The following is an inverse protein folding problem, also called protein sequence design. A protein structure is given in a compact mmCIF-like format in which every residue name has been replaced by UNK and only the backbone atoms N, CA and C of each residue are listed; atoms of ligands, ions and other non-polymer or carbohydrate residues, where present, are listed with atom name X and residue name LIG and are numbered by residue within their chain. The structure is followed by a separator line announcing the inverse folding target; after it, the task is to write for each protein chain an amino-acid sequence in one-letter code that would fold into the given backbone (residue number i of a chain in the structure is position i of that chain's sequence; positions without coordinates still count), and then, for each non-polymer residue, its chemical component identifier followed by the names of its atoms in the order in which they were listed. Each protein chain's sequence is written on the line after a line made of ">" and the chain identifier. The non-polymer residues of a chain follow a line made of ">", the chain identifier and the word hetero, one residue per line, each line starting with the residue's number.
data_IF_640930509114
#
_entry.id   IF_640930509114
#
_cell.length_a   1.000
_cell.length_b   1.000
_cell.length_c   1.000
_cell.angle_alpha   90.00
_cell.angle_beta   90.00
_cell.angle_gamma   90.00
#
_symmetry.space_group_name_H-M   'P 1'
#
loop_
_entity.id
_entity.type
_entity.pdbx_description
1 polymer ?
#
# COMPACT_ATOMS: atom_id res chain seq x y z
N UNK A 1 -39.80 -104.70 11.81
CA UNK A 1 -39.27 -103.26 11.64
C UNK A 1 -38.60 -103.23 10.58
N UNK A 2 -38.96 -102.69 9.65
CA UNK A 2 -38.18 -101.73 9.00
C UNK A 2 -36.29 -101.64 8.88
N UNK A 3 -36.22 -102.67 7.51
CA UNK A 3 -35.57 -101.73 6.02
C UNK A 3 -34.47 -100.55 6.25
N UNK A 4 -33.32 -100.54 5.11
CA UNK A 4 -32.93 -99.88 4.03
C UNK A 4 -31.67 -99.81 3.91
N UNK A 5 -31.25 -99.79 2.39
CA UNK A 5 -30.19 -99.34 1.75
C UNK A 5 -29.56 -98.72 2.16
N UNK A 6 -27.98 -99.07 2.17
CA UNK A 6 -27.04 -97.76 1.59
C UNK A 6 -26.49 -97.70 0.11
N UNK A 7 -26.76 -96.22 -0.32
CA UNK A 7 -26.49 -95.57 -1.65
C UNK A 7 -25.85 -94.09 -1.11
N UNK A 8 -24.75 -93.93 -1.19
CA UNK A 8 -24.93 -92.27 -1.52
C UNK A 8 -23.64 -92.47 -2.99
N UNK A 9 -23.85 -91.27 -3.51
CA UNK A 9 -23.26 -91.17 -5.01
C UNK A 9 -22.67 -90.16 -4.90
N UNK A 10 -21.60 -89.41 -6.01
CA UNK A 10 -20.57 -88.56 -6.03
C UNK A 10 -21.23 -87.44 -5.97
N UNK A 11 -20.52 -85.83 -5.80
CA UNK A 11 -20.92 -84.87 -5.81
C UNK A 11 -20.35 -84.20 -7.18
N UNK A 12 -21.39 -83.68 -7.78
CA UNK A 12 -21.68 -82.96 -9.04
C UNK A 12 -20.72 -81.34 -8.64
N UNK A 13 -19.40 -81.19 -9.52
CA UNK A 13 -19.27 -79.62 -9.56
C UNK A 13 -19.88 -78.79 -10.63
N UNK A 14 -20.37 -77.68 -10.10
CA UNK A 14 -21.22 -76.32 -11.32
C UNK A 14 -20.10 -75.66 -11.18
N UNK A 15 -19.31 -75.39 -12.61
CA UNK A 15 -18.67 -74.72 -12.84
C UNK A 15 -19.10 -73.08 -13.21
N UNK A 16 -19.51 -72.40 -12.46
CA UNK A 16 -20.18 -70.69 -12.45
C UNK A 16 -18.87 -70.42 -13.79
N UNK A 17 -19.27 -69.69 -14.87
CA UNK A 17 -18.65 -68.98 -15.47
C UNK A 17 -19.00 -67.59 -14.95
N UNK A 18 -17.90 -66.30 -14.83
CA UNK A 18 -18.07 -65.30 -14.11
C UNK A 18 -17.64 -64.44 -15.50
N UNK A 19 -18.79 -64.13 -15.86
CA UNK A 19 -18.28 -63.12 -16.96
C UNK A 19 -18.48 -61.73 -16.41
N UNK A 20 -16.76 -61.24 -15.96
CA UNK A 20 -16.73 -59.58 -16.30
C UNK A 20 -16.74 -59.04 -17.53
N UNK A 21 -18.11 -58.60 -17.12
CA UNK A 21 -18.50 -57.21 -17.89
C UNK A 21 -17.49 -56.07 -17.79
N UNK A 22 -16.41 -55.75 -18.30
CA UNK A 22 -15.41 -54.88 -18.10
C UNK A 22 -16.88 -53.58 -18.88
N UNK A 23 -17.46 -52.91 -18.24
CA UNK A 23 -18.13 -51.73 -18.51
C UNK A 23 -16.62 -50.85 -18.66
N UNK A 24 -16.60 -50.46 -19.77
CA UNK A 24 -15.58 -49.36 -20.28
C UNK A 24 -16.16 -48.64 -19.57
N UNK A 25 -16.11 -47.80 -18.56
CA UNK A 25 -16.65 -46.41 -18.19
C UNK A 25 -15.59 -45.27 -18.54
N UNK A 26 -15.94 -44.96 -20.12
CA UNK A 26 -15.60 -43.78 -20.58
C UNK A 26 -16.25 -42.76 -19.47
N UNK A 27 -15.88 -42.02 -18.51
CA UNK A 27 -15.95 -40.82 -18.29
C UNK A 27 -15.55 -39.69 -18.95
N UNK A 28 -16.86 -39.20 -19.51
CA UNK A 28 -16.33 -38.09 -20.54
C UNK A 28 -15.81 -36.95 -19.98
N UNK A 29 -14.91 -36.56 -20.36
CA UNK A 29 -13.63 -35.92 -20.61
C UNK A 29 -14.81 -34.34 -20.90
N UNK A 30 -14.81 -33.26 -19.55
CA UNK A 30 -15.01 -32.31 -19.71
C UNK A 30 -14.20 -31.09 -20.18
N UNK A 31 -14.43 -29.86 -20.82
CA UNK A 31 -13.79 -28.70 -21.36
C UNK A 31 -13.10 -28.59 -20.21
N UNK A 32 -11.70 -28.23 -20.14
CA UNK A 32 -10.54 -27.35 -18.91
C UNK A 32 -11.60 -25.70 -18.52
N UNK A 33 -11.58 -25.96 -17.32
CA UNK A 33 -12.05 -24.03 -17.26
C UNK A 33 -10.63 -23.01 -16.93
N UNK A 34 -10.88 -22.46 -17.80
CA UNK A 34 -9.38 -21.46 -18.02
C UNK A 34 -10.07 -20.48 -17.03
N UNK A 35 -8.86 -19.97 -16.25
CA UNK A 35 -8.89 -18.84 -15.18
C UNK A 35 -7.78 -17.91 -15.30
N UNK A 36 -7.29 -16.78 -15.73
CA UNK A 36 -6.52 -15.36 -15.86
C UNK A 36 -6.89 -14.61 -14.97
N UNK A 37 -5.66 -14.11 -13.88
CA UNK A 37 -5.42 -12.81 -13.25
C UNK A 37 -4.35 -12.16 -13.85
N UNK A 38 -4.51 -10.88 -14.14
CA UNK A 38 -3.10 -9.94 -14.55
C UNK A 38 -3.04 -8.83 -13.00
N UNK A 39 -1.82 -9.03 -12.74
CA UNK A 39 -1.46 -8.03 -11.21
C UNK A 39 -0.43 -7.70 -11.52
N UNK A 40 -0.10 -6.25 -11.51
CA UNK A 40 -1.34 -5.06 -11.33
C UNK A 40 -1.57 -5.13 -12.59
N UNK A 41 -3.42 -5.03 -12.16
CA UNK A 41 -3.92 -4.29 -13.63
C UNK A 41 -3.77 -3.18 -14.44
N UNK A 42 -2.80 -2.21 -13.76
CA UNK A 42 -2.47 -0.76 -14.24
C UNK A 42 -0.86 -0.74 -13.56
N UNK A 43 -0.45 -0.82 -14.74
CA UNK A 43 1.35 0.06 -14.29
C UNK A 43 1.82 0.63 -15.45
N UNK A 44 3.14 0.72 -15.34
CA UNK A 44 3.76 1.50 -15.82
C UNK A 44 4.03 1.09 -17.55
N UNK A 45 5.07 1.69 -18.76
CA UNK A 45 5.87 1.09 -19.65
C UNK A 45 7.08 0.15 -19.01
N UNK A 46 7.21 0.23 -17.95
CA UNK A 46 8.63 -0.10 -16.94
C UNK A 46 8.08 -0.85 -15.55
N UNK A 47 7.15 -1.12 -15.58
CA UNK A 47 6.40 -1.86 -14.24
C UNK A 47 6.28 -3.63 -14.79
N UNK A 48 6.44 -4.75 -14.31
CA UNK A 48 6.52 -6.08 -14.63
C UNK A 48 5.15 -6.21 -14.13
N UNK A 49 4.01 -7.28 -15.22
CA UNK A 49 3.14 -7.26 -14.90
C UNK A 49 3.10 -8.83 -15.26
N UNK A 50 2.21 -9.85 -14.13
CA UNK A 50 2.16 -10.80 -13.74
C UNK A 50 1.27 -11.76 -14.34
N UNK A 51 1.14 -12.51 -15.47
CA UNK A 51 -0.27 -13.12 -15.83
C UNK A 51 -0.09 -14.80 -14.80
N UNK A 52 -0.95 -14.45 -14.00
CA UNK A 52 -1.25 -15.93 -13.05
C UNK A 52 -2.59 -16.73 -13.81
N UNK A 53 -2.41 -18.12 -14.37
CA UNK A 53 -3.42 -18.95 -14.39
C UNK A 53 -3.48 -19.89 -13.44
N UNK A 54 -3.23 -20.13 -12.69
CA UNK A 54 -2.96 -20.91 -11.35
C UNK A 54 -4.09 -21.31 -11.06
N UNK A 55 -5.20 -20.59 -10.89
CA UNK A 55 -7.19 -20.65 -10.87
C UNK A 55 -7.52 -21.24 -12.07
N UNK A 56 -7.11 -22.03 -13.52
CA UNK A 56 -7.58 -22.47 -14.10
C UNK A 56 -8.02 -23.93 -13.63
N UNK A 57 -8.81 -24.60 -13.92
CA UNK A 57 -8.86 -25.97 -13.14
C UNK A 57 -10.06 -27.24 -14.05
N UNK A 58 -9.82 -28.48 -13.96
CA UNK A 58 -10.38 -29.33 -14.96
C UNK A 58 -10.92 -30.42 -13.75
N UNK A 59 -12.24 -30.87 -14.40
CA UNK A 59 -12.86 -31.89 -13.48
C UNK A 59 -11.97 -33.36 -13.54
N UNK A 60 -11.49 -33.94 -14.49
CA UNK A 60 -10.62 -34.88 -14.90
C UNK A 60 -8.82 -34.88 -14.49
N UNK A 61 -8.76 -33.78 -14.54
CA UNK A 61 -7.50 -33.42 -14.84
C UNK A 61 -6.51 -32.33 -13.72
N UNK A 62 -5.73 -33.08 -12.72
CA UNK A 62 -5.06 -32.42 -11.90
C UNK A 62 -4.54 -31.02 -12.41
N UNK A 63 -4.33 -30.14 -11.62
CA UNK A 63 -3.87 -28.99 -12.34
C UNK A 63 -2.37 -29.35 -12.94
N UNK A 64 -1.21 -29.93 -12.52
CA UNK A 64 -0.15 -29.70 -12.97
C UNK A 64 0.11 -30.41 -14.36
N UNK A 65 -1.03 -31.36 -14.48
CA UNK A 65 -1.29 -31.57 -16.09
C UNK A 65 -2.02 -30.61 -16.91
N UNK A 66 -2.55 -29.75 -16.58
CA UNK A 66 -2.64 -28.65 -17.58
C UNK A 66 -2.23 -27.68 -18.21
N UNK A 67 -2.05 -27.63 -19.62
CA UNK A 67 -1.13 -27.31 -20.56
C UNK A 67 -1.92 -25.37 -20.61
N UNK A 68 -0.73 -24.57 -20.19
CA UNK A 68 -1.30 -23.43 -20.74
C UNK A 68 -0.51 -22.75 -22.41
N UNK A 69 -1.50 -21.87 -23.11
CA UNK A 69 -0.07 -20.48 -23.90
C UNK A 69 -1.02 -19.50 -23.85
N UNK A 70 -0.08 -18.44 -24.10
CA UNK A 70 -1.00 -17.06 -23.62
C UNK A 70 -0.12 -15.95 -24.85
N UNK A 71 -0.91 -15.43 -25.32
CA UNK A 71 -1.00 -14.05 -26.28
C UNK A 71 -1.53 -12.74 -25.50
N UNK A 72 -0.01 -12.07 -25.17
CA UNK A 72 -0.17 -11.03 -24.38
C UNK A 72 -0.80 -9.61 -24.79
N UNK A 73 -0.76 -9.75 -26.35
CA UNK A 73 -1.51 -8.07 -27.32
C UNK A 73 -2.67 -8.59 -27.84
N UNK A 74 -2.99 -9.90 -27.65
CA UNK A 74 -4.06 -10.56 -28.30
C UNK A 74 -4.65 -10.70 -30.13
N UNK A 75 -3.12 -10.37 -30.47
CA UNK A 75 -2.93 -10.53 -31.75
C UNK A 75 -3.05 -11.71 -32.78
N UNK A 76 -2.76 -12.84 -32.28
CA UNK A 76 -3.50 -13.87 -32.45
C UNK A 76 -2.23 -14.73 -32.44
N UNK A 77 -0.86 -13.95 -32.13
CA UNK A 77 0.49 -14.93 -31.89
C UNK A 77 1.04 -15.36 -30.59
N UNK A 78 0.94 -16.27 -30.33
CA UNK A 78 0.85 -16.83 -29.23
C UNK A 78 2.94 -16.88 -28.43
N UNK A 79 2.76 -16.43 -27.38
CA UNK A 79 4.07 -16.22 -26.60
C UNK A 79 5.01 -17.21 -26.67
N UNK A 80 3.76 -18.55 -26.09
CA UNK A 80 4.51 -20.23 -25.77
C UNK A 80 4.06 -21.16 -26.71
N UNK A 81 4.63 -21.75 -27.02
CA UNK A 81 4.43 -23.41 -26.67
C UNK A 81 3.09 -23.82 -25.12
N UNK A 82 2.29 -24.95 -25.54
CA UNK A 82 2.39 -25.60 -24.35
C UNK A 82 2.94 -25.64 -23.37
N UNK A 83 3.26 -25.16 -22.25
CA UNK A 83 3.93 -25.39 -21.30
C UNK A 83 3.03 -25.67 -20.26
N UNK A 84 3.14 -25.84 -18.51
CA UNK A 84 2.87 -26.19 -17.52
C UNK A 84 2.60 -25.30 -16.38
N UNK A 85 3.76 -24.44 -16.52
CA UNK A 85 3.71 -23.49 -15.90
C UNK A 85 2.73 -22.28 -15.95
N UNK A 86 2.36 -21.56 -15.38
CA UNK A 86 1.12 -21.16 -15.81
C UNK A 86 1.28 -19.55 -14.77
N UNK A 87 2.39 -19.11 -14.15
CA UNK A 87 2.76 -17.89 -14.25
C UNK A 87 3.64 -17.32 -14.96
N UNK A 88 3.32 -16.22 -15.45
CA UNK A 88 4.30 -15.68 -16.50
C UNK A 88 4.44 -14.22 -16.25
N UNK A 89 5.58 -13.05 -16.85
CA UNK A 89 5.99 -12.42 -16.58
C UNK A 89 6.11 -11.25 -18.03
N UNK A 90 5.91 -10.29 -18.16
CA UNK A 90 5.96 -9.11 -18.92
C UNK A 90 6.13 -7.14 -18.47
N UNK A 91 7.02 -7.09 -19.69
CA UNK A 91 6.79 -5.45 -19.18
C UNK A 91 6.73 -5.15 -20.88
N UNK A 92 5.50 -4.17 -20.78
CA UNK A 92 5.42 -3.54 -22.04
C UNK A 92 6.18 -2.04 -22.35
N UNK A 93 6.17 -1.72 -23.56
CA UNK A 93 7.44 -0.66 -23.74
C UNK A 93 6.56 0.27 -24.27
N UNK A 94 5.07 -0.01 -24.97
CA UNK A 94 4.59 1.65 -25.20
C UNK A 94 3.05 1.40 -24.20
N UNK A 95 2.61 2.64 -24.28
CA UNK A 95 1.31 3.02 -23.37
C UNK A 95 0.22 2.37 -24.07
N UNK A 96 -0.92 1.98 -23.39
CA UNK A 96 -2.30 1.52 -24.04
C UNK A 96 -2.89 0.70 -23.23
N UNK A 97 -4.03 0.40 -23.62
CA UNK A 97 -4.96 -0.38 -22.92
C UNK A 97 -4.81 -1.90 -24.17
N UNK A 98 -4.65 -2.98 -23.03
CA UNK A 98 -4.02 -3.83 -23.54
C UNK A 98 -4.70 -5.58 -23.32
N UNK A 99 -5.41 -6.45 -23.99
CA UNK A 99 -6.13 -7.31 -24.00
C UNK A 99 -4.77 -8.76 -23.49
N UNK A 100 -4.57 -9.66 -22.55
CA UNK A 100 -4.23 -10.67 -22.85
C UNK A 100 -4.89 -12.32 -22.92
N UNK A 101 -4.50 -12.77 -23.68
CA UNK A 101 -5.61 -13.66 -24.19
C UNK A 101 -4.89 -15.02 -23.84
N UNK A 102 -5.69 -16.34 -22.78
CA UNK A 102 -4.87 -17.52 -22.72
C UNK A 102 -5.44 -18.85 -23.27
N UNK A 103 -5.18 -20.02 -23.35
CA UNK A 103 -5.79 -21.16 -23.58
C UNK A 103 -5.36 -22.07 -22.69
N UNK A 104 -5.95 -22.88 -22.04
CA UNK A 104 -5.98 -23.69 -21.47
C UNK A 104 -6.50 -24.97 -22.21
N UNK A 105 -5.27 -26.84 -22.01
CA UNK A 105 -5.68 -27.63 -22.92
C UNK A 105 -5.65 -29.04 -21.78
N UNK A 106 -6.13 -29.81 -21.45
CA UNK A 106 -6.59 -30.83 -20.55
C UNK A 106 -5.74 -31.78 -21.77
N UNK A 107 -5.32 -32.91 -20.45
CA UNK A 107 -4.58 -34.45 -21.49
C UNK A 107 -4.85 -35.12 -22.44
N UNK A 108 -6.77 -34.87 -22.46
CA UNK A 108 -7.88 -35.23 -23.81
C UNK A 108 -7.35 -34.46 -24.92
N UNK A 109 -7.03 -33.17 -24.75
CA UNK A 109 -6.30 -31.88 -26.08
C UNK A 109 -7.49 -31.16 -26.19
N UNK A 110 -8.65 -31.30 -25.32
CA UNK A 110 -9.50 -29.88 -25.44
C UNK A 110 -9.10 -28.85 -24.89
N UNK A 111 -9.54 -27.11 -25.21
CA UNK A 111 -9.01 -26.56 -24.97
C UNK A 111 -10.03 -25.61 -24.38
N UNK A 112 -9.90 -24.47 -23.75
CA UNK A 112 -10.87 -23.28 -23.32
C UNK A 112 -9.62 -22.51 -23.33
N UNK A 113 -10.43 -21.52 -23.62
CA UNK A 113 -9.73 -19.83 -23.89
C UNK A 113 -10.52 -18.74 -22.48
N UNK A 114 -9.81 -17.60 -22.27
CA UNK A 114 -10.11 -16.76 -21.56
C UNK A 114 -9.21 -15.51 -21.68
N UNK A 115 -9.86 -14.32 -21.49
CA UNK A 115 -9.10 -12.93 -21.48
C UNK A 115 -9.12 -12.20 -20.01
N UNK A 116 -7.79 -11.14 -19.96
CA UNK A 116 -7.90 -10.39 -19.40
C UNK A 116 -8.13 -8.99 -19.93
N UNK A 117 -8.07 -7.68 -19.30
CA UNK A 117 -7.51 -6.81 -19.66
C UNK A 117 -6.54 -5.72 -18.63
N UNK A 118 -5.78 -5.43 -19.33
CA UNK A 118 -4.47 -4.16 -18.66
C UNK A 118 -4.19 -2.86 -19.06
N UNK A 119 -4.02 -2.27 -18.55
CA UNK A 119 -3.54 -0.95 -18.93
C UNK A 119 -2.29 -0.44 -18.25
N UNK A 120 -1.83 0.17 -19.63
CA UNK A 120 -0.15 0.42 -19.62
C UNK A 120 0.32 2.11 -19.22
N UNK A 121 0.34 3.08 -18.43
CA UNK A 121 0.54 4.19 -18.49
C UNK A 121 1.97 4.70 -18.26
N UNK A 122 2.42 6.03 -19.07
CA UNK A 122 3.84 6.22 -18.79
C UNK A 122 4.82 6.41 -17.46
N UNK A 123 6.15 5.78 -17.23
CA UNK A 123 6.37 5.49 -16.52
C UNK A 123 6.99 6.76 -15.46
N UNK A 124 6.62 8.09 -15.98
CA UNK A 124 6.93 9.21 -15.57
C UNK A 124 5.94 10.14 -14.95
N UNK A 125 4.33 9.74 -15.30
CA UNK A 125 3.44 10.89 -15.00
C UNK A 125 3.58 11.22 -13.54
N UNK A 126 3.69 10.56 -12.99
CA UNK A 126 3.25 10.34 -11.07
C UNK A 126 4.93 11.51 -10.31
N UNK A 127 5.44 10.86 -11.55
CA UNK A 127 7.28 11.63 -10.75
C UNK A 127 7.26 13.24 -10.57
N UNK A 128 7.26 14.06 -9.27
CA UNK A 128 7.25 14.98 -8.91
C UNK A 128 8.81 15.78 -9.76
N UNK A 129 8.65 16.53 -10.32
CA UNK A 129 9.87 17.50 -10.52
C UNK A 129 11.04 17.99 -9.71
N UNK A 130 10.35 17.94 -8.23
CA UNK A 130 10.94 18.28 -7.38
C UNK A 130 10.54 17.21 -5.72
N UNK A 131 10.98 17.07 -5.14
CA UNK A 131 10.19 16.77 -3.39
C UNK A 131 11.39 17.05 -2.47
N UNK A 132 11.04 17.13 -1.01
CA UNK A 132 11.82 17.73 -0.45
C UNK A 132 12.59 16.59 0.24
N UNK A 133 12.14 14.89 0.01
CA UNK A 133 12.59 14.17 0.44
C UNK A 133 14.48 13.44 -0.81
N UNK A 134 15.48 13.24 0.47
CA UNK A 134 16.17 12.57 -0.15
C UNK A 134 15.80 11.75 -0.67
N UNK A 135 15.08 10.27 -0.18
CA UNK A 135 14.51 9.03 -0.48
C UNK A 135 13.19 9.13 -1.08
N UNK A 136 13.23 8.31 -1.94
CA UNK A 136 11.88 8.50 -2.82
C UNK A 136 10.73 7.34 -1.78
N UNK A 137 11.05 6.50 -0.72
CA UNK A 137 10.85 5.91 -0.61
C UNK A 137 10.30 5.53 1.01
N UNK A 138 9.55 5.91 1.55
CA UNK A 138 9.11 6.07 3.17
C UNK A 138 8.13 4.72 4.07
N UNK A 139 8.26 4.74 5.31
CA UNK A 139 7.61 4.13 5.98
C UNK A 139 7.13 4.65 6.77
N UNK A 140 5.87 4.29 7.16
CA UNK A 140 4.78 4.58 8.41
C UNK A 140 5.41 3.70 9.38
N UNK A 141 5.96 5.05 10.70
CA UNK A 141 5.78 4.00 11.63
C UNK A 141 5.46 4.62 12.80
N UNK A 142 4.37 4.06 13.14
CA UNK A 142 3.56 4.45 15.10
C UNK A 142 4.30 3.48 15.89
N UNK A 143 4.99 4.33 17.15
CA UNK A 143 5.29 3.38 18.29
C UNK A 143 4.36 3.06 19.30
N UNK A 144 3.05 3.40 19.15
CA UNK A 144 1.65 3.26 19.78
C UNK A 144 1.96 3.14 21.19
N UNK A 145 1.75 4.01 21.96
CA UNK A 145 2.17 4.05 23.49
C UNK A 145 1.32 2.77 24.09
N UNK A 146 0.57 1.73 23.39
CA UNK A 146 0.04 0.80 24.35
C UNK A 146 0.45 -0.86 23.71
N UNK A 147 1.25 -0.40 22.96
CA UNK A 147 2.60 -1.63 22.39
C UNK A 147 3.13 -2.11 23.68
N UNK A 148 2.91 -3.16 24.19
CA UNK A 148 3.82 -3.58 25.16
C UNK A 148 4.86 -4.20 25.29
N UNK A 149 6.35 -4.17 25.77
CA UNK A 149 7.39 -4.86 25.42
C UNK A 149 8.14 -4.45 23.91
N UNK A 150 7.79 -2.89 24.00
CA UNK A 150 8.31 -2.19 22.68
C UNK A 150 10.04 -1.73 23.05
N UNK A 151 10.55 -2.35 21.78
CA UNK A 151 12.16 -1.66 21.93
C UNK A 151 11.99 -1.03 20.94
N UNK A 152 12.00 0.55 21.04
CA UNK A 152 11.88 1.68 19.80
C UNK A 152 13.49 1.70 18.92
N UNK A 153 14.39 1.59 19.94
CA UNK A 153 15.90 1.31 19.33
C UNK A 153 16.06 0.06 18.17
N UNK A 154 15.69 -1.30 18.67
CA UNK A 154 15.56 -2.07 17.98
C UNK A 154 14.10 -2.05 16.29
N UNK A 155 13.35 -1.49 16.65
CA UNK A 155 12.45 -1.29 15.99
C UNK A 155 13.05 -0.41 14.00
N UNK A 156 13.94 0.50 14.97
CA UNK A 156 14.55 1.64 14.48
C UNK A 156 15.81 1.02 13.47
N UNK A 157 16.62 0.13 14.52
CA UNK A 157 17.45 -1.00 13.70
C UNK A 157 17.15 -1.69 13.00
N UNK A 158 16.41 -2.17 12.83
CA UNK A 158 15.40 -2.66 11.51
C UNK A 158 15.29 -2.28 10.39
N UNK A 159 14.21 -1.25 10.84
CA UNK A 159 13.55 -0.13 9.56
C UNK A 159 14.47 0.51 9.41
N UNK A 160 15.75 0.83 9.85
CA UNK A 160 17.00 1.96 8.97
C UNK A 160 17.49 0.70 8.05
N UNK A 161 17.66 0.00 8.09
CA UNK A 161 18.57 -0.97 6.99
C UNK A 161 17.96 -1.07 6.11
N UNK A 162 16.00 -0.24 5.54
CA UNK A 162 15.66 -0.72 4.25
C UNK A 162 15.26 0.81 3.83
N UNK A 163 14.60 1.63 4.65
CA UNK A 163 14.24 2.90 5.04
C UNK A 163 15.08 4.25 5.33
N UNK A 164 14.85 4.83 4.98
CA UNK A 164 15.48 5.90 5.21
C UNK A 164 15.09 7.52 5.43
N UNK A 165 13.84 7.00 4.98
CA UNK A 165 12.29 8.29 5.24
C UNK A 165 11.98 7.78 6.16
N UNK A 166 11.18 8.60 7.28
CA UNK A 166 10.15 7.85 8.18
C UNK A 166 9.03 8.53 8.61
N UNK A 167 7.47 8.28 8.57
CA UNK A 167 6.47 8.73 8.85
C UNK A 167 6.08 8.65 10.17
N UNK A 168 5.67 9.84 10.99
CA UNK A 168 5.60 9.54 12.19
C UNK A 168 3.92 10.21 12.59
N UNK A 169 3.25 9.77 13.12
CA UNK A 169 2.16 10.20 13.35
C UNK A 169 1.18 11.34 14.62
N UNK A 170 2.12 10.97 15.46
CA UNK A 170 2.13 11.97 16.93
C UNK A 170 2.98 12.75 17.24
N UNK A 171 2.71 13.91 17.47
CA UNK A 171 3.99 14.88 17.31
C UNK A 171 3.84 15.83 18.91
N UNK A 172 3.87 17.25 19.16
CA UNK A 172 3.91 17.38 20.15
C UNK A 172 2.54 17.85 20.32
N UNK A 173 1.95 17.49 22.14
CA UNK A 173 0.12 18.05 21.86
C UNK A 173 -0.85 17.01 21.40
N UNK A 174 -0.45 15.37 22.06
CA UNK A 174 -1.62 14.84 21.44
C UNK A 174 -3.00 15.07 22.04
N UNK A 175 -3.70 15.45 21.34
CA UNK A 175 -4.97 15.94 21.85
C UNK A 175 -5.15 16.46 22.99
N UNK A 176 -4.04 17.14 23.37
CA UNK A 176 -3.98 18.45 24.85
C UNK A 176 -3.75 19.80 24.66
N UNK A 177 -4.41 20.59 25.50
CA UNK A 177 -3.95 22.18 25.45
C UNK A 177 -2.56 22.18 26.06
N UNK A 178 -1.66 21.02 26.14
CA UNK A 178 -0.44 21.08 26.37
C UNK A 178 0.41 20.43 25.29
N UNK A 179 1.63 21.66 25.24
CA UNK A 179 2.92 20.98 24.21
C UNK A 179 3.54 20.15 24.84
N UNK A 180 3.63 18.88 24.81
CA UNK A 180 4.37 18.76 25.25
C UNK A 180 4.98 17.22 24.46
N UNK A 181 6.15 17.12 24.10
CA UNK A 181 6.51 15.93 22.79
C UNK A 181 6.20 14.49 23.57
N UNK A 182 5.62 13.93 21.97
CA UNK A 182 4.87 12.72 22.43
C UNK A 182 5.87 11.88 22.98
N UNK A 183 5.70 10.90 23.74
CA UNK A 183 6.46 9.75 24.64
C UNK A 183 6.18 8.72 23.46
N UNK A 184 5.75 8.68 22.38
CA UNK A 184 6.11 8.14 21.42
C UNK A 184 6.79 8.77 19.68
N UNK A 185 7.29 9.87 19.92
CA UNK A 185 8.22 10.75 18.85
C UNK A 185 9.41 10.89 20.02
N UNK A 186 9.21 11.06 20.90
CA UNK A 186 10.52 10.98 21.57
C UNK A 186 11.89 10.32 21.59
N UNK A 187 11.84 8.33 21.79
CA UNK A 187 12.90 8.29 21.32
C UNK A 187 13.26 8.24 19.74
N UNK A 188 11.83 8.44 19.22
CA UNK A 188 12.78 8.82 17.72
C UNK A 188 13.34 9.67 17.29
N UNK A 189 13.24 10.50 18.25
CA UNK A 189 14.01 12.21 17.90
C UNK A 189 15.64 11.31 18.86
N UNK A 190 15.46 11.01 19.90
CA UNK A 190 16.80 10.64 20.57
C UNK A 190 17.90 9.38 19.66
N UNK A 191 16.58 8.45 19.01
CA UNK A 191 17.62 7.45 18.48
C UNK A 191 18.89 8.15 17.15
N UNK A 192 17.28 9.39 16.28
CA UNK A 192 18.14 9.97 15.45
C UNK A 192 19.47 10.59 15.43
N UNK A 193 19.19 11.71 16.47
CA UNK A 193 20.15 12.39 17.25
C UNK A 193 21.26 11.33 17.78
N UNK A 194 21.38 10.06 18.20
CA UNK A 194 22.29 9.15 18.26
C UNK A 194 22.67 8.73 17.10
N UNK A 195 22.88 8.75 15.75
CA UNK A 195 22.88 8.13 14.65
C UNK A 195 22.85 8.78 13.51
N UNK A 196 23.76 9.99 13.35
CA UNK A 196 23.43 11.18 12.11
C UNK A 196 24.19 10.17 11.14
N UNK A 197 24.95 9.78 11.21
CA UNK A 197 25.67 8.57 9.87
C UNK A 197 24.22 7.63 9.13
N UNK A 198 23.09 7.50 10.17
CA UNK A 198 22.19 6.84 9.03
C UNK A 198 21.19 7.83 8.03
N UNK A 199 21.86 9.24 8.08
CA UNK A 199 20.93 10.18 7.34
C UNK A 199 19.67 9.89 6.93
N UNK A 200 18.49 9.55 8.29
CA UNK A 200 17.74 9.51 8.62
C UNK A 200 16.36 11.13 8.40
N UNK A 201 15.62 10.52 7.56
CA UNK A 201 14.65 11.66 7.46
C UNK A 201 13.04 11.32 7.90
N UNK A 202 12.41 12.61 8.36
CA UNK A 202 11.26 12.94 9.05
C UNK A 202 10.07 13.51 7.93
N UNK A 203 8.93 12.72 7.66
CA UNK A 203 7.83 13.57 8.08
C UNK A 203 6.93 13.10 8.86
N UNK A 204 6.69 14.76 9.24
CA UNK A 204 5.79 14.58 10.44
C UNK A 204 4.49 14.69 10.59
N UNK A 205 3.88 13.53 11.15
CA UNK A 205 2.22 13.95 11.31
C UNK A 205 1.91 14.67 12.33
N UNK A 206 0.93 15.23 12.78
CA UNK A 206 0.21 15.91 13.61
C UNK A 206 -1.15 15.36 14.25
N UNK A 207 -1.38 15.79 15.45
CA UNK A 207 -2.68 14.61 15.91
C UNK A 207 -4.08 15.41 15.25
N UNK A 208 -5.24 14.81 14.43
CA UNK A 208 -6.35 15.94 14.02
C UNK A 208 -6.73 16.86 15.18
N UNK A 209 -7.03 16.69 16.08
CA UNK A 209 -6.57 17.27 17.26
C UNK A 209 -5.95 18.73 16.80
N UNK A 210 -5.39 19.12 16.18
CA UNK A 210 -4.58 20.39 15.28
C UNK A 210 -5.72 21.08 14.99
N UNK A 211 -6.12 20.33 14.14
CA UNK A 211 -7.61 21.44 13.36
C UNK A 211 -8.94 21.25 13.59
N UNK A 212 -9.27 20.28 14.50
CA UNK A 212 -10.78 20.05 15.46
C UNK A 212 -10.42 19.66 16.29
N UNK A 213 -11.09 19.58 17.22
CA UNK A 213 -11.56 19.10 18.82
C UNK A 213 -13.11 18.61 18.44
N UNK A 214 -13.36 17.95 17.72
CA UNK A 214 -14.88 17.42 17.25
C UNK A 214 -16.04 18.73 16.99
N UNK A 215 -16.69 19.12 17.17
CA UNK A 215 -17.23 20.51 16.58
C UNK A 215 -16.83 22.24 16.76
N UNK A 216 -15.37 21.97 17.62
CA UNK A 216 -14.60 23.31 18.13
C UNK A 216 -13.38 23.30 16.96
N UNK A 217 -12.82 24.58 17.19
CA UNK A 217 -11.45 24.54 16.28
C UNK A 217 -10.89 23.77 17.35
N UNK A 218 -9.51 23.19 16.24
CA UNK A 218 -9.12 22.93 16.85
C UNK A 218 -7.48 23.46 17.35
N UNK A 219 -6.37 22.79 18.38
CA UNK A 219 -5.03 23.80 18.87
C UNK A 219 -4.72 24.93 17.90
N UNK A 220 -4.35 24.34 16.75
CA UNK A 220 -3.37 24.82 15.87
C UNK A 220 -4.05 26.45 15.28
N UNK A 221 -5.57 26.20 15.42
CA UNK A 221 -6.21 27.46 15.25
C UNK A 221 -5.96 28.85 15.85
N UNK A 222 -5.36 28.38 16.79
CA UNK A 222 -4.26 29.06 17.63
C UNK A 222 -3.20 29.81 17.57
N UNK A 223 -2.34 30.65 17.44
CA UNK A 223 -1.13 30.93 16.95
C UNK A 223 -0.09 30.92 18.24
N UNK A 224 -0.65 30.93 19.29
CA UNK A 224 0.21 31.51 20.58
C UNK A 224 0.77 29.63 20.70
N UNK A 225 -0.52 28.72 20.38
CA UNK A 225 -0.38 27.35 20.43
C UNK A 225 0.47 26.69 19.64
N UNK A 226 0.01 26.88 18.31
CA UNK A 226 1.32 26.31 17.29
C UNK A 226 2.86 27.20 17.68
N UNK A 227 2.92 28.37 18.00
CA UNK A 227 4.52 29.49 18.47
C UNK A 227 4.75 27.96 19.44
N UNK A 228 3.92 27.78 20.61
CA UNK A 228 4.86 27.24 21.93
C UNK A 228 5.12 25.36 21.49
N UNK A 229 4.09 24.71 20.38
CA UNK A 229 4.75 23.45 19.06
C UNK A 229 5.60 23.64 18.85
N UNK A 230 5.92 24.87 17.93
CA UNK A 230 7.29 24.63 17.16
C UNK A 230 8.66 24.80 17.92
N UNK A 231 8.37 25.50 19.36
CA UNK A 231 9.17 25.71 20.34
C UNK A 231 9.33 24.80 20.78
N UNK A 232 8.52 23.64 21.16
CA UNK A 232 8.73 22.34 22.05
C UNK A 232 9.32 20.90 21.09
N UNK A 233 8.95 20.85 19.60
CA UNK A 233 9.81 20.46 18.67
C UNK A 233 11.38 20.70 18.22
N UNK A 234 11.64 22.34 18.44
CA UNK A 234 12.96 22.78 18.24
C UNK A 234 13.91 22.40 19.42
N UNK A 235 12.77 22.38 20.40
CA UNK A 235 14.37 22.03 22.04
C UNK A 235 14.50 20.50 21.93
N UNK A 236 12.89 19.42 21.28
CA UNK A 236 13.40 17.88 21.62
C UNK A 236 14.25 17.73 20.61
N UNK A 237 14.48 18.39 19.32
CA UNK A 237 15.72 18.13 18.43
C UNK A 237 17.16 18.74 19.18
N UNK A 238 16.92 19.92 19.80
CA UNK A 238 17.98 20.12 20.44
C UNK A 238 18.21 21.93 19.71
N UNK A 239 18.16 21.89 18.73
CA UNK A 239 18.43 23.34 18.05
C UNK A 239 17.55 23.03 16.83
N UNK A 240 17.76 24.54 15.87
CA UNK A 240 16.62 24.79 14.47
C UNK A 240 17.43 23.82 13.66
N UNK A 241 18.73 23.64 13.52
CA UNK A 241 19.64 23.17 12.79
C UNK A 241 19.45 21.89 12.39
N UNK A 242 19.05 21.07 13.56
CA UNK A 242 19.19 19.69 14.15
C UNK A 242 17.58 19.74 13.21
N UNK A 243 16.74 20.26 13.50
CA UNK A 243 15.44 20.10 13.01
C UNK A 243 15.16 20.32 11.55
N UNK A 244 15.34 21.56 11.45
CA UNK A 244 15.66 21.34 9.47
C UNK A 244 16.73 20.50 9.24
N UNK A 245 17.34 19.73 9.76
CA UNK A 245 18.53 18.40 9.37
C UNK A 245 17.67 17.47 9.16
N UNK A 246 16.90 16.85 9.81
CA UNK A 246 15.80 16.15 9.69
C UNK A 246 14.38 15.88 9.67
N UNK A 247 13.92 16.79 9.66
CA UNK A 247 12.35 16.96 9.30
C UNK A 247 12.37 17.76 8.11
N UNK A 248 11.32 16.90 7.51
CA UNK A 248 11.28 17.49 5.63
C UNK A 248 9.96 17.81 4.83
N UNK A 249 8.90 18.00 6.43
CA UNK A 249 7.71 18.14 6.16
C UNK A 249 6.64 17.91 7.50
N UNK A 250 5.83 18.70 7.66
CA UNK A 250 4.59 19.08 8.83
C UNK A 250 3.51 18.24 8.46
N UNK A 251 2.93 17.54 8.49
CA UNK A 251 1.40 16.86 8.22
C UNK A 251 0.47 17.24 9.11
N UNK A 252 -0.40 18.45 8.69
CA UNK A 252 -1.28 18.96 9.68
C UNK A 252 -2.72 18.21 9.65
N UNK A 253 -2.73 17.25 10.56
CA UNK A 253 -4.06 16.09 11.30
C UNK A 253 -3.51 14.48 9.95
N UNK A 254 -4.59 13.50 9.93
CA UNK A 254 -4.19 12.44 9.07
C UNK A 254 -5.80 12.30 8.71
N UNK A 255 -5.96 12.31 6.99
CA UNK A 255 -7.14 12.28 6.42
C UNK A 255 -7.84 13.23 6.95
N UNK A 256 -7.59 14.58 6.83
CA UNK A 256 -8.45 15.55 7.22
C UNK A 256 -10.00 15.48 7.05
N UNK A 257 -10.39 14.94 6.04
CA UNK A 257 -11.61 14.57 5.26
C UNK A 257 -12.65 13.69 5.59
N UNK A 258 -11.91 13.01 6.28
CA UNK A 258 -12.49 11.63 7.40
C UNK A 258 -12.79 12.23 8.93
N UNK A 259 -12.60 13.66 9.44
CA UNK A 259 -12.34 13.61 10.79
C UNK A 259 -13.13 15.14 10.53
N UNK A 260 -13.71 15.44 9.68
CA UNK A 260 -14.91 16.91 9.46
C UNK A 260 -15.56 16.70 10.70
N UNK A 261 -15.77 17.95 11.22
CA UNK A 261 -17.27 18.46 11.98
C UNK A 261 -18.62 17.91 11.68
N UNK A 262 -19.49 17.10 12.50
CA UNK A 262 -20.79 16.28 11.91
C UNK A 262 -22.08 17.78 12.07
N UNK A 263 -21.71 19.13 13.05
CA UNK A 263 -22.16 20.21 12.71
C UNK A 263 -22.22 21.19 11.92
N UNK A 264 -23.09 21.55 10.86
CA UNK A 264 -23.14 22.31 9.41
C UNK A 264 -22.23 23.67 9.87
N UNK A 265 -22.40 24.49 10.86
CA UNK A 265 -21.84 25.63 10.60
C UNK A 265 -19.89 25.20 11.50
N UNK A 266 -19.85 24.20 12.37
CA UNK A 266 -18.81 23.81 12.48
C UNK A 266 -18.07 23.19 11.30
N UNK A 267 -18.22 22.65 10.49
CA UNK A 267 -18.26 22.16 9.03
C UNK A 267 -17.50 23.06 7.83
N UNK A 268 -18.93 24.05 7.88
CA UNK A 268 -18.70 25.47 7.54
C UNK A 268 -17.12 25.94 7.56
N UNK A 269 -16.92 26.33 9.10
CA UNK A 269 -16.16 26.84 9.98
C UNK A 269 -15.10 26.15 9.51
N UNK A 270 -14.71 25.15 9.68
CA UNK A 270 -13.76 23.93 9.53
C UNK A 270 -12.75 24.21 7.94
N UNK A 271 -13.65 23.93 7.09
CA UNK A 271 -12.87 24.45 5.78
C UNK A 271 -12.57 25.83 5.58
N UNK A 272 -13.60 26.30 5.68
CA UNK A 272 -13.53 27.72 5.43
C UNK A 272 -12.38 28.73 6.38
N UNK A 273 -12.30 28.96 8.01
CA UNK A 273 -11.19 29.12 8.39
C UNK A 273 -10.53 27.73 9.82
N UNK A 274 -10.85 27.06 10.01
CA UNK A 274 -9.73 26.18 10.94
C UNK A 274 -8.64 25.42 10.22
N UNK A 275 -9.01 24.58 9.41
CA UNK A 275 -8.16 24.22 8.40
C UNK A 275 -7.25 25.51 7.83
N UNK A 276 -7.93 26.71 7.03
CA UNK A 276 -6.49 27.66 6.98
C UNK A 276 -5.77 28.05 7.67
N UNK A 277 -6.21 28.69 8.84
CA UNK A 277 -5.79 29.31 9.82
C UNK A 277 -4.49 28.33 10.46
N UNK A 278 -5.11 26.57 10.61
CA UNK A 278 -4.05 26.50 11.18
C UNK A 278 -2.53 26.13 10.24
N UNK A 279 -2.77 26.03 8.93
CA UNK A 279 -1.83 26.31 7.58
C UNK A 279 -1.04 27.54 8.20
N UNK A 280 -1.96 28.82 8.27
CA UNK A 280 -0.82 29.72 8.28
C UNK A 280 -0.36 30.14 8.95
N UNK A 281 -0.64 29.76 10.67
CA UNK A 281 -0.05 29.64 12.00
C UNK A 281 1.05 29.12 12.18
N UNK A 282 0.89 27.59 11.46
CA UNK A 282 1.95 26.61 11.11
C UNK A 282 3.20 27.40 10.59
N UNK A 283 2.88 27.47 8.97
CA UNK A 283 3.74 28.40 8.34
C UNK A 283 4.85 29.31 9.00
N UNK A 284 3.65 30.54 9.81
CA UNK A 284 4.36 31.76 10.16
C UNK A 284 5.07 31.31 11.57
N UNK A 285 4.63 30.26 12.71
CA UNK A 285 5.36 29.60 13.52
C UNK A 285 6.93 29.23 13.09
N UNK A 286 7.34 28.58 12.01
CA UNK A 286 8.26 27.98 11.42
C UNK A 286 9.11 28.98 10.83
N UNK A 287 8.38 30.45 9.90
CA UNK A 287 9.12 31.27 9.91
C UNK A 287 9.67 32.12 10.54
N UNK A 288 8.94 32.49 11.87
CA UNK A 288 9.46 33.01 12.77
C UNK A 288 10.61 32.56 13.89
N UNK A 289 10.48 30.74 13.83
CA UNK A 289 11.30 30.02 14.75
C UNK A 289 12.68 29.92 13.30
N UNK A 290 12.63 30.60 12.25
CA UNK A 290 13.84 30.48 11.51
C UNK A 290 14.09 28.81 10.58
N UNK A 291 13.22 28.54 10.26
CA UNK A 291 12.95 26.80 9.17
C UNK A 291 11.61 27.66 8.26
N UNK A 292 11.96 28.58 8.00
CA UNK A 292 10.71 28.83 6.64
C UNK A 292 10.38 28.17 5.48
N UNK A 293 11.87 26.70 5.35
CA UNK A 293 11.76 25.95 4.19
C UNK A 293 11.01 24.61 4.56
N UNK A 294 10.74 24.55 5.99
CA UNK A 294 9.83 23.04 5.91
C UNK A 294 8.22 23.22 5.52
N UNK A 295 8.24 22.61 4.42
CA UNK A 295 6.82 22.74 3.62
C UNK A 295 5.90 21.65 5.08
N UNK A 296 4.39 22.76 4.75
CA UNK A 296 3.58 22.42 5.66
C UNK A 296 2.49 21.71 4.41
N UNK A 297 1.87 20.28 4.91
CA UNK A 297 1.07 19.85 4.30
C UNK A 297 0.14 19.11 5.01
N UNK A 298 -0.83 18.23 4.20
CA UNK A 298 -1.97 17.11 5.29
C UNK A 298 -1.92 15.98 4.35
N UNK A 299 -2.95 15.13 4.83
CA UNK A 299 -3.12 14.02 3.91
C UNK A 299 -4.80 13.25 3.69
N UNK A 300 -5.09 13.32 2.77
CA UNK A 300 -6.38 13.03 2.21
C UNK A 300 -6.82 11.54 2.18
N UNK A 301 -7.96 11.44 2.05
CA UNK A 301 -7.89 9.81 2.51
C UNK A 301 -8.60 9.41 1.04
N UNK A 302 -9.73 10.40 0.24
CA UNK A 302 -10.02 10.30 -0.85
C UNK A 302 -10.76 11.40 -1.29
N UNK A 303 -9.78 11.79 -2.57
CA UNK A 303 -10.06 13.10 -3.61
C UNK A 303 -11.01 13.15 -4.68
N UNK A 304 -11.83 14.11 -4.89
CA UNK A 304 -13.44 13.68 -5.31
C UNK A 304 -13.13 14.15 -6.93
N UNK A 305 -14.03 13.01 -7.41
CA UNK A 305 -14.05 13.77 -8.73
C UNK A 305 -15.01 14.71 -9.37
N UNK A 306 -15.62 15.09 -8.47
CA UNK A 306 -16.41 16.48 -8.00
C UNK A 306 -16.34 17.03 -6.78
N UNK A 307 -15.82 18.12 -6.88
CA UNK A 307 -15.74 19.06 -5.56
C UNK A 307 -16.94 19.04 -3.77
N UNK A 308 -18.21 18.47 -4.91
CA UNK A 308 -19.09 18.82 -3.91
C UNK A 308 -19.59 17.63 -3.44
N UNK A 309 -18.88 16.32 -4.02
CA UNK A 309 -18.68 15.41 -3.28
C UNK A 309 -17.73 15.10 -1.89
N UNK A 310 -16.39 15.56 -1.64
CA UNK A 310 -15.61 15.68 -0.95
C UNK A 310 -15.12 17.36 -0.39
N UNK A 311 -16.37 18.13 -0.09
CA UNK A 311 -15.68 19.33 -0.12
C UNK A 311 -14.41 20.02 0.86
N UNK A 312 -14.06 18.78 1.82
CA UNK A 312 -12.92 18.80 2.56
C UNK A 312 -11.78 18.97 2.02
N UNK A 313 -11.50 17.74 1.08
CA UNK A 313 -10.30 17.28 0.54
C UNK A 313 -10.09 18.14 -0.33
N UNK A 314 -11.13 18.94 -1.45
CA UNK A 314 -11.16 19.59 -2.70
C UNK A 314 -10.38 21.18 -2.04
N UNK A 315 -11.33 21.49 -0.98
CA UNK A 315 -10.80 22.92 -0.84
C UNK A 315 -9.87 22.65 0.22
N UNK A 316 -9.67 21.98 0.98
CA UNK A 316 -8.11 21.88 1.46
C UNK A 316 -6.58 21.85 0.49
N UNK A 317 -6.86 21.02 -0.69
CA UNK A 317 -5.98 20.52 -1.70
C UNK A 317 -5.53 22.28 -2.55
N UNK A 318 -6.77 22.45 -2.85
CA UNK A 318 -6.62 23.86 -3.37
C UNK A 318 -6.16 24.64 -2.25
N UNK A 319 -6.28 24.78 -1.55
CA UNK A 319 -5.46 25.99 -0.47
C UNK A 319 -4.28 26.15 -0.28
N UNK A 320 -3.39 24.58 -0.05
CA UNK A 320 -2.33 23.98 0.19
C UNK A 320 -1.62 24.21 -1.23
N UNK A 321 -2.36 24.36 -2.34
CA UNK A 321 -1.64 24.70 -3.66
C UNK A 321 -1.83 26.56 -4.08
N UNK A 322 -3.05 27.06 -4.03
CA UNK A 322 -2.83 28.43 -3.67
C UNK A 322 -2.08 29.38 -2.73
N UNK A 323 -1.67 29.00 -1.88
CA UNK A 323 -1.27 29.41 -0.48
C UNK A 323 0.43 28.83 -0.06
N UNK A 324 1.20 28.31 -1.35
CA UNK A 324 2.06 27.57 -0.81
C UNK A 324 3.28 28.29 -0.76
N UNK A 325 4.31 28.06 0.21
CA UNK A 325 5.46 29.20 -0.05
C UNK A 325 6.31 29.11 -1.05
N UNK A 326 7.52 30.16 -1.48
CA UNK A 326 7.90 30.10 -2.72
C UNK A 326 9.22 29.49 -2.20
N UNK A 327 9.88 29.25 -0.87
CA UNK A 327 10.90 28.54 -0.22
C UNK A 327 10.36 27.12 0.45
N UNK A 328 8.83 26.91 0.15
CA UNK A 328 9.04 25.22 0.23
C UNK A 328 9.03 24.50 -1.06
N UNK A 329 9.40 23.61 -1.03
CA UNK A 329 10.41 22.69 -2.48
C UNK A 329 10.26 23.26 -3.52
N UNK A 330 10.96 24.22 -3.78
CA UNK A 330 10.91 25.10 -4.77
C UNK A 330 9.91 25.68 -5.23
N UNK A 331 9.02 26.19 -4.94
CA UNK A 331 7.76 26.56 -4.76
C UNK A 331 6.77 25.81 -5.44
N UNK A 332 6.61 24.27 -5.54
CA UNK A 332 6.22 23.62 -5.92
C UNK A 332 5.24 22.63 -4.81
N UNK A 333 3.82 23.31 -4.88
CA UNK A 333 2.76 22.20 -3.89
C UNK A 333 3.17 20.89 -4.07
N UNK A 334 2.60 19.85 -2.87
CA UNK A 334 2.28 18.67 -3.07
C UNK A 334 0.86 17.78 -1.72
N UNK A 335 0.64 17.45 -2.02
CA UNK A 335 -0.49 17.08 -1.05
C UNK A 335 -0.25 15.31 -0.76
N UNK A 336 -0.28 14.68 0.14
CA UNK A 336 -0.98 13.57 0.14
C UNK A 336 -1.82 12.66 0.24
N UNK A 337 -1.59 11.45 -0.47
CA UNK A 337 -3.37 10.70 -0.35
C UNK A 337 -3.06 9.38 -0.07
N UNK A 338 -3.57 9.13 0.60
CA UNK A 338 -3.80 7.77 1.51
C UNK A 338 -4.72 6.89 0.85
N UNK A 339 -4.48 5.83 0.03
CA UNK A 339 -5.42 5.17 -0.86
C UNK A 339 -4.54 3.21 -0.60
N UNK A 340 -6.01 2.85 -0.27
CA UNK A 340 -5.69 1.13 -0.53
C UNK A 340 -6.60 0.28 -1.56
N UNK A 341 -6.18 -1.29 -1.57
CA UNK A 341 -7.12 -1.51 -2.61
C UNK A 341 -8.62 -1.68 -3.09
N UNK A 342 -9.29 -1.31 -4.10
CA UNK A 342 -10.54 -1.34 -4.36
C UNK A 342 -11.72 -2.05 -3.05
N UNK A 343 -11.26 -2.97 -2.42
CA UNK A 343 -11.74 -3.41 -1.16
C UNK A 343 -10.26 -4.77 -0.83
N UNK A 344 -10.26 -4.42 0.82
CA UNK A 344 -9.37 -5.26 1.33
C UNK A 344 -9.29 -7.20 1.13
N UNK A 345 -10.28 -7.69 0.30
CA UNK A 345 -9.78 -8.58 -0.09
C UNK A 345 -9.30 -9.10 -1.55
N UNK A 346 -9.28 -7.90 -2.07
CA UNK A 346 -8.57 -7.73 -3.31
C UNK A 346 -7.06 -7.52 -3.29
N UNK A 347 -6.33 -8.44 -4.12
CA UNK A 347 -5.11 -8.39 -4.59
C UNK A 347 -4.48 -6.92 -5.75
N UNK A 348 -5.26 -6.49 -6.10
CA UNK A 348 -4.73 -5.91 -7.41
C UNK A 348 -4.35 -4.18 -6.84
N UNK A 349 -3.34 -3.70 -7.02
CA UNK A 349 -2.85 -2.52 -6.44
C UNK A 349 -2.68 -1.61 -7.69
N UNK A 350 -3.31 -2.31 -9.30
CA UNK A 350 -3.77 -1.82 -10.58
C UNK A 350 -4.56 -0.49 -10.18
N UNK A 351 -5.79 -0.88 -9.23
CA UNK A 351 -6.60 0.17 -8.86
C UNK A 351 -6.18 1.38 -7.80
N UNK A 352 -5.21 1.10 -7.00
CA UNK A 352 -4.56 2.26 -6.49
C UNK A 352 -3.71 3.07 -7.03
N UNK A 353 -2.88 2.45 -8.43
CA UNK A 353 -2.46 3.27 -9.70
C UNK A 353 -3.36 4.12 -10.22
N UNK A 354 -4.46 3.41 -10.41
CA UNK A 354 -5.68 4.54 -10.96
C UNK A 354 -5.95 5.38 -10.40
N UNK A 355 -5.71 5.23 -8.66
CA UNK A 355 -6.63 6.47 -8.31
C UNK A 355 -5.69 7.63 -8.45
N UNK A 356 -4.56 7.20 -8.18
CA UNK A 356 -3.59 8.49 -7.81
C UNK A 356 -3.54 9.07 -9.35
N UNK A 357 -3.30 8.66 -10.59
CA UNK A 357 -3.61 9.31 -11.47
C UNK A 357 -4.35 9.88 -12.37
N UNK A 358 -5.83 9.30 -11.43
CA UNK A 358 -6.50 10.02 -11.65
C UNK A 358 -7.04 11.06 -10.80
N UNK A 359 -6.27 11.34 -9.53
CA UNK A 359 -5.84 12.60 -8.70
C UNK A 359 -5.18 13.15 -9.41
N UNK A 360 -3.98 13.23 -10.07
CA UNK A 360 -3.23 13.95 -11.13
C UNK A 360 -3.97 14.76 -12.28
N UNK A 361 -4.35 14.00 -12.75
CA UNK A 361 -5.78 14.67 -13.87
C UNK A 361 -6.42 15.43 -13.54
N UNK A 362 -6.89 14.94 -12.12
CA UNK A 362 -7.56 16.08 -11.75
C UNK A 362 -7.07 17.68 -11.01
N UNK A 363 -5.92 17.10 -10.65
CA UNK A 363 -5.42 18.39 -10.39
C UNK A 363 -4.11 19.70 -11.48
N UNK A 364 -4.46 18.93 -12.41
CA UNK A 364 -3.43 19.39 -13.40
C UNK A 364 -2.15 19.04 -13.79
N UNK A 365 -1.52 18.26 -12.76
CA UNK A 365 -0.67 18.27 -12.05
C UNK A 365 0.16 18.79 -10.83
N UNK A 366 -0.66 19.90 -10.13
CA UNK A 366 -0.10 20.79 -8.91
C UNK A 366 -1.40 21.19 -8.37
N UNK A 367 -1.09 20.69 -6.93
CA UNK A 367 -0.25 20.25 -6.11
C UNK A 367 0.08 18.97 -6.87
N UNK A 368 1.59 18.67 -6.85
CA UNK A 368 1.89 16.86 -6.74
C UNK A 368 1.07 16.43 -5.99
N UNK A 369 1.04 14.57 -6.41
CA UNK A 369 -0.08 13.79 -6.03
C UNK A 369 1.34 12.94 -5.00
N UNK A 370 0.97 12.67 -3.76
CA UNK A 370 2.51 11.56 -2.98
C UNK A 370 1.80 11.06 -1.97
N UNK A 371 1.80 9.62 -1.94
CA UNK A 371 1.09 8.78 -1.79
C UNK A 371 1.47 8.96 0.28
N UNK A 372 0.64 9.13 1.14
CA UNK A 372 0.84 9.14 2.47
C UNK A 372 0.64 7.34 2.97
N UNK A 373 0.00 6.81 2.43
CA UNK A 373 -1.02 5.64 3.23
C UNK A 373 -0.69 5.22 1.71
N UNK A 374 -0.42 3.19 2.05
CA UNK A 374 -0.48 2.53 0.69
C UNK A 374 -0.22 0.95 1.58
N UNK A 375 -0.57 0.28 1.72
CA UNK A 375 -0.46 -0.81 1.56
C UNK A 375 -1.57 -2.50 1.74
N UNK A 376 -1.26 -3.08 2.43
CA UNK A 376 -2.33 -4.31 2.98
C UNK A 376 -2.85 -5.13 3.89
N UNK A 377 -3.67 -5.29 4.36
CA UNK A 377 -3.75 -5.80 5.84
C UNK A 377 -3.79 -7.29 6.04
N UNK A 378 -2.66 -7.93 6.40
CA UNK A 378 -2.70 -9.51 6.84
C UNK A 378 -3.91 -10.51 7.31
N UNK A 379 -4.49 -9.46 7.81
CA UNK A 379 -6.05 -10.48 8.27
C UNK A 379 -6.72 -10.60 7.15
N UNK A 380 -6.54 -10.57 6.13
CA UNK A 380 -7.01 -11.02 4.29
C UNK A 380 -6.15 -12.15 3.93
N UNK A 381 -4.81 -12.38 4.27
CA UNK A 381 -4.25 -12.95 3.87
C UNK A 381 -2.76 -12.94 3.98
N UNK A 382 -1.84 -13.52 4.52
CA UNK A 382 -0.54 -12.75 4.40
C UNK A 382 0.28 -13.19 2.86
N UNK A 383 -0.50 -14.17 2.43
CA UNK A 383 -0.26 -14.49 0.82
C UNK A 383 -0.11 -13.26 0.24
N UNK A 384 -1.19 -12.33 0.00
CA UNK A 384 -2.45 -11.69 -0.10
C UNK A 384 -1.34 -10.34 0.25
N UNK A 385 -0.93 -9.92 1.16
CA UNK A 385 -0.28 -8.91 1.62
C UNK A 385 0.99 -8.79 0.65
N UNK A 386 2.04 -10.17 1.00
CA UNK A 386 2.90 -10.62 -0.27
C UNK A 386 2.73 -9.86 -1.26
N UNK A 387 2.03 -10.13 -1.66
CA UNK A 387 1.30 -10.35 -3.24
C UNK A 387 1.17 -8.67 -3.62
N UNK A 388 0.16 -8.06 -2.80
CA UNK A 388 0.04 -5.93 -3.02
C UNK A 388 1.49 -5.57 -2.10
N UNK A 389 2.02 -5.75 -1.60
CA UNK A 389 3.42 -5.03 -1.14
C UNK A 389 4.71 -5.07 -2.39
N UNK A 390 4.70 -6.32 -3.07
CA UNK A 390 5.73 -6.73 -4.53
C UNK A 390 5.11 -6.29 -5.56
N UNK A 391 3.48 -5.84 -5.82
CA UNK A 391 3.23 -4.58 -6.72
C UNK A 391 2.96 -3.80 -6.91
N UNK A 392 3.45 -3.00 -5.48
CA UNK A 392 3.88 -1.51 -5.25
C UNK A 392 5.27 -1.49 -5.41
N UNK A 393 6.27 -2.69 -5.13
CA UNK A 393 7.65 -2.37 -5.64
C UNK A 393 8.05 -2.26 -7.08
N UNK A 394 7.05 -3.44 -7.43
CA UNK A 394 7.29 -3.49 -9.13
C UNK A 394 7.05 -2.06 -9.48
N UNK A 395 5.83 -1.54 -9.85
CA UNK A 395 5.67 -0.09 -9.89
C UNK A 395 6.98 0.85 -9.58
N UNK A 396 7.00 0.85 -8.45
CA UNK A 396 7.88 1.76 -8.01
C UNK A 396 9.58 1.28 -9.00
N UNK A 397 9.50 0.59 -8.90
CA UNK A 397 11.02 -0.49 -9.85
C UNK A 397 11.14 0.54 -11.26
N UNK A 398 9.98 0.37 -11.76
CA UNK A 398 9.65 0.86 -13.06
C UNK A 398 10.29 2.17 -13.31
N UNK A 399 9.49 3.08 -12.53
CA UNK A 399 9.76 4.54 -11.86
C UNK A 399 11.45 5.11 -12.21
N UNK A 400 11.95 4.14 -11.04
CA UNK A 400 13.05 4.02 -10.53
C UNK A 400 14.19 3.85 -11.93
N UNK A 401 13.88 2.71 -12.01
CA UNK A 401 14.79 1.84 -13.97
C UNK A 401 14.74 3.48 -14.32
N UNK A 402 14.21 4.05 -15.06
CA UNK A 402 14.01 5.37 -16.08
C UNK A 402 14.40 6.34 -15.37
N UNK A 403 14.04 7.19 -14.21
CA UNK A 403 14.20 8.03 -13.57
C UNK A 403 15.51 8.57 -12.60
N UNK A 404 15.17 7.32 -11.44
CA UNK A 404 15.89 7.37 -10.59
C UNK A 404 15.51 8.04 -9.30
N UNK A 405 14.29 8.29 -9.82
CA UNK A 405 13.28 8.50 -8.83
C UNK A 405 12.11 8.07 -8.90
N UNK A 406 11.04 8.71 -8.10
CA UNK A 406 9.20 7.58 -7.99
C UNK A 406 8.62 8.82 -7.56
N UNK A 407 7.27 8.53 -7.73
CA UNK A 407 6.38 9.08 -7.03
C UNK A 407 6.97 8.78 -5.68
N UNK A 408 6.92 10.26 -4.38
CA UNK A 408 6.87 10.08 -3.05
C UNK A 408 6.00 9.05 -2.42
N UNK A 409 6.10 7.83 -1.36
CA UNK A 409 5.60 7.28 -1.29
C UNK A 409 5.95 6.84 -0.26
N UNK A 410 4.79 6.58 1.35
CA UNK A 410 5.06 6.11 2.63
C UNK A 410 3.91 4.66 2.48
N UNK A 411 4.96 3.72 2.49
CA UNK A 411 4.92 1.93 2.93
C UNK A 411 3.77 2.25 4.79
N UNK A 412 2.70 1.92 4.41
CA UNK A 412 1.51 1.56 5.51
C UNK A 412 1.60 0.06 5.93
N UNK A 413 2.57 -0.39 6.76
CA UNK A 413 3.31 0.34 7.79
C UNK A 413 4.35 -0.62 8.45
N UNK A 414 5.10 -0.37 9.13
CA UNK A 414 6.70 -0.81 9.39
C UNK A 414 6.05 -2.46 10.51
N UNK A 415 5.01 -2.13 11.68
CA UNK A 415 5.07 -2.75 12.48
C UNK A 415 3.32 -2.82 12.37
N UNK A 416 2.79 -4.03 12.92
CA UNK A 416 1.31 -4.36 13.29
C UNK A 416 0.68 -3.97 14.43
N UNK A 417 -0.30 -3.40 14.49
CA UNK A 417 -0.85 -2.29 15.59
C UNK A 417 -1.28 -3.34 16.70
N UNK A 418 -1.40 -2.87 17.47
CA UNK A 418 -1.14 -3.96 19.23
C UNK A 418 -2.74 -4.09 19.28
N UNK A 419 -3.90 -2.64 18.95
CA UNK A 419 -5.16 -3.05 19.06
C UNK A 419 -5.58 -2.07 18.39
N UNK A 420 -6.98 -2.07 17.37
CA UNK A 420 -7.82 -1.39 16.73
C UNK A 420 -9.00 -1.87 17.18
N UNK A 421 -9.96 -1.04 17.41
CA UNK A 421 -11.47 -0.67 17.28
C UNK A 421 -11.77 -1.97 16.79
N UNK A 422 -12.87 -2.66 17.40
CA UNK A 422 -13.29 -4.08 16.70
C UNK A 422 -13.98 -3.56 15.26
N UNK A 423 -13.66 -4.83 14.24
CA UNK A 423 -13.47 -3.94 12.85
C UNK A 423 -12.70 -3.56 12.19
N UNK A 424 -11.60 -2.68 12.81
CA UNK A 424 -10.69 -1.99 12.16
C UNK A 424 -9.27 -3.15 11.90
N UNK A 425 -8.95 -2.78 10.61
CA UNK A 425 -7.58 -3.71 10.35
C UNK A 425 -6.27 -3.22 10.94
N UNK A 426 -5.58 -4.39 11.60
CA UNK A 426 -4.37 -4.10 12.52
C UNK A 426 -3.57 -4.54 12.09
N UNK A 427 -3.17 -5.40 10.47
CA UNK A 427 -2.09 -6.34 10.38
C UNK A 427 -1.42 -6.11 9.05
N UNK A 428 -0.77 -4.49 8.94
CA UNK A 428 -0.78 -3.80 8.11
C UNK A 428 1.21 -3.89 8.13
N UNK A 429 1.54 -4.50 9.13
CA UNK A 429 3.31 -4.24 9.50
C UNK A 429 3.89 -5.51 8.22
N UNK A 430 4.68 -4.80 7.58
CA UNK A 430 5.61 -5.62 6.90
C UNK A 430 6.68 -5.98 7.47
N UNK A 431 6.94 -5.60 8.53
CA UNK A 431 8.03 -6.30 9.09
C UNK A 431 7.15 -7.62 10.32
N UNK A 432 8.16 -8.76 10.59
CA UNK A 432 8.00 -9.62 11.08
C UNK A 432 8.66 -9.15 12.81
N UNK A 433 8.07 -9.97 13.75
CA UNK A 433 7.82 -9.41 15.19
C UNK A 433 7.74 -10.76 15.84
N UNK A 434 8.73 -11.16 16.79
CA UNK A 434 8.52 -12.34 17.81
C UNK A 434 7.40 -11.84 18.83
N UNK A 435 7.61 -12.83 19.82
CA UNK A 435 6.21 -12.97 21.07
C UNK A 435 6.71 -11.68 22.01
N UNK A 436 7.97 -11.70 21.65
CA UNK A 436 8.32 -10.10 22.46
C UNK A 436 8.29 -8.94 22.05
N UNK A 437 7.72 -8.78 20.68
CA UNK A 437 7.63 -7.92 20.07
C UNK A 437 9.00 -6.83 19.54
N UNK A 438 10.20 -8.12 19.41
CA UNK A 438 11.18 -7.85 18.50
C UNK A 438 11.73 -8.43 17.04
N UNK A 439 11.72 -7.18 16.10
CA UNK A 439 12.28 -7.25 14.92
C UNK A 439 12.55 -8.48 14.32
N UNK A 440 12.03 -9.44 13.41
CA UNK A 440 12.93 -10.29 12.95
C UNK A 440 12.91 -10.20 11.07
N UNK A 441 12.75 -9.01 10.97
CA UNK A 441 13.15 -8.49 9.16
C UNK A 441 12.31 -8.72 8.14
N UNK A 442 11.59 -8.33 7.30
CA UNK A 442 10.83 -8.45 6.87
C UNK A 442 9.83 -9.23 6.48
N UNK A 443 8.50 -9.37 6.22
CA UNK A 443 7.67 -10.68 6.08
C UNK A 443 7.90 -11.62 4.69
N UNK A 444 8.20 -12.63 5.12
CA UNK A 444 8.78 -14.21 4.26
C UNK A 444 8.36 -13.42 2.84
N UNK A 445 8.68 -13.43 1.83
CA UNK A 445 8.27 -13.35 0.54
C UNK A 445 8.23 -11.76 -0.11
N UNK A 446 8.32 -10.47 1.19
CA UNK A 446 8.93 -9.29 0.59
C UNK A 446 9.61 -8.84 0.55
N UNK A 447 10.30 -8.72 -0.58
CA UNK A 447 11.09 -8.49 -1.48
C UNK A 447 11.53 -6.47 -1.62
N UNK A 448 12.00 -6.08 -0.47
CA UNK A 448 12.07 -4.79 -0.43
C UNK A 448 13.74 -4.40 -1.36
N UNK A 449 13.68 -3.39 -2.41
CA UNK A 449 14.12 -2.76 -3.45
C UNK A 449 15.29 -2.26 -2.59
N UNK A 450 17.07 -2.87 -3.24
CA UNK A 450 17.79 -2.13 -2.37
C UNK A 450 18.34 -0.89 -2.29
N UNK A 451 17.34 -0.12 -3.47
CA UNK A 451 17.60 1.44 -3.87
C UNK A 451 17.03 2.28 -3.08
N UNK A 452 15.72 1.87 -2.23
CA UNK A 452 15.15 2.59 -1.52
C UNK A 452 15.73 2.97 -0.10
N UNK A 453 16.52 2.85 0.27
CA UNK A 453 17.74 2.66 1.16
C UNK A 453 18.52 3.42 0.48
N UNK A 454 18.42 3.94 -0.93
CA UNK A 454 19.61 4.72 -1.25
C UNK A 454 19.18 6.06 -1.27
N UNK A 455 19.62 7.66 -1.31
CA UNK A 455 19.38 8.95 -1.72
C UNK A 455 19.01 9.23 -3.08
N UNK A 456 17.69 9.78 -3.71
CA UNK A 456 17.90 9.99 -4.98
C UNK A 456 19.15 10.56 -5.67
N UNK A 457 19.32 9.99 -6.76
CA UNK A 457 20.51 10.38 -7.70
C UNK A 457 20.60 12.52 -7.89
#
# INVERSE_FOLDING_TARGET
>A
MTKFFKRTTYPIFILFALVFLQTSCNKNNNQPQASIEIYPSIGSTSTTFTLDATGSWDEEDESEHLQIRFDWEHDGVWETEWVTDKVHENIFSEEGEYIVNIEIKDTHGEVSQTTANLTVTNSSDLIPSNSPFSYNVGINYETWANRKNRNIEKDLDEITKYFKLIRTYHDVGIGTPDTIISPTLEPVIKYILAHPELKIELSLGTATSALNIGNNPGFMVNKTYTDKWVQVLTEAFGSVENTKKYVKVILLGNEVDRVAPGDAAAFKDYITKWIPHSFENMKASLAEAGMPEIPVSTTISNYPADSAANPVSFTSTKYINEHWSSQWNSGQAFVFFNHYTEDMNKTDFGYDIKYFHTVDNELGGSPSVYVGETGYDATFGEENQVKVINQIFSWLDGQYGGHKTTIPLFLFQAFDQPFASPGKPTKFGIFEENAQNIPQGPKKGISIPVWISKPKG
#
